data_IF_263494536796
#
_entry.id   IF_263494536796
#
_cell.length_a   1.000
_cell.length_b   1.000
_cell.length_c   1.000
_cell.angle_alpha   90.00
_cell.angle_beta   90.00
_cell.angle_gamma   90.00
#
_symmetry.space_group_name_H-M   'P 1'
#
loop_
_entity.id
_entity.type
_entity.pdbx_description
1 polymer ?
#
# COMPACT_ATOMS: atom_id res chain seq x y z
N UNK A 1 -13.60 -22.07 15.67
CA UNK A 1 -15.11 -21.26 15.15
C UNK A 1 -14.32 -20.64 14.04
N UNK A 2 -14.40 -20.86 12.56
CA UNK A 2 -14.37 -19.68 11.33
C UNK A 2 -15.03 -18.47 12.15
N UNK A 3 -14.10 -17.20 12.25
CA UNK A 3 -15.03 -15.95 12.15
C UNK A 3 -15.59 -16.17 10.92
N UNK A 4 -16.94 -15.09 10.78
CA UNK A 4 -17.77 -14.85 10.00
C UNK A 4 -17.58 -13.53 9.72
N UNK A 5 -18.17 -13.06 8.00
CA UNK A 5 -17.77 -11.86 7.33
C UNK A 5 -18.53 -10.92 8.24
N UNK A 6 -19.73 -10.89 9.47
CA UNK A 6 -19.87 -9.56 10.29
C UNK A 6 -18.58 -9.27 11.14
N UNK A 7 -18.29 -10.51 11.49
CA UNK A 7 -16.67 -10.18 12.46
C UNK A 7 -15.05 -9.24 11.25
N UNK A 8 -15.14 -9.62 9.95
CA UNK A 8 -14.60 -9.25 9.07
C UNK A 8 -14.53 -7.36 9.15
N UNK A 9 -15.74 -6.90 9.47
CA UNK A 9 -16.13 -5.91 8.72
C UNK A 9 -15.87 -5.26 10.12
N UNK A 10 -16.30 -5.61 11.47
CA UNK A 10 -16.22 -5.18 12.62
C UNK A 10 -14.72 -4.76 12.89
N UNK A 11 -13.89 -5.79 12.53
CA UNK A 11 -12.25 -5.42 13.07
C UNK A 11 -11.51 -4.75 11.56
N UNK A 12 -12.39 -4.40 10.93
CA UNK A 12 -11.90 -3.52 9.56
C UNK A 12 -12.09 -2.34 10.07
N UNK A 13 -13.33 -1.93 10.40
CA UNK A 13 -13.36 -0.59 11.50
C UNK A 13 -13.06 0.01 12.43
N UNK A 14 -12.49 -1.56 13.37
CA UNK A 14 -11.88 -0.95 14.50
C UNK A 14 -10.30 -0.37 14.50
N UNK A 15 -9.10 -1.10 13.53
CA UNK A 15 -8.09 -0.93 12.92
C UNK A 15 -7.82 -0.04 11.67
N UNK A 16 -8.66 0.39 11.10
CA UNK A 16 -8.46 1.17 9.69
C UNK A 16 -8.16 2.69 9.81
N UNK A 17 -9.06 3.04 10.90
CA UNK A 17 -8.35 4.73 11.53
C UNK A 17 -7.07 4.53 11.73
N UNK A 18 -6.46 4.05 12.80
CA UNK A 18 -5.47 3.97 13.60
C UNK A 18 -3.79 3.44 12.34
N UNK A 19 -4.24 2.39 11.71
CA UNK A 19 -3.79 2.31 10.41
C UNK A 19 -3.22 3.33 9.63
N UNK A 20 -4.42 3.92 9.35
CA UNK A 20 -4.46 5.31 8.64
C UNK A 20 -3.66 6.26 8.99
N UNK A 21 -3.78 6.59 10.17
CA UNK A 21 -3.46 7.80 11.02
C UNK A 21 -1.68 7.28 10.93
N UNK A 22 -1.16 6.06 11.40
CA UNK A 22 -0.17 5.93 11.46
C UNK A 22 0.49 6.30 9.81
N UNK A 23 0.10 5.60 9.02
CA UNK A 23 0.72 6.06 7.79
C UNK A 23 0.84 7.43 7.14
N UNK A 24 -0.13 8.48 7.99
CA UNK A 24 -0.29 9.78 7.53
C UNK A 24 0.87 10.62 8.78
N UNK A 25 1.48 10.11 9.68
CA UNK A 25 2.72 10.48 11.11
C UNK A 25 3.72 9.87 9.99
N UNK A 26 3.86 8.40 9.42
CA UNK A 26 5.02 8.34 8.71
C UNK A 26 5.42 8.99 7.59
N UNK A 27 4.04 9.27 6.67
CA UNK A 27 4.72 10.19 5.92
C UNK A 27 4.95 11.43 5.90
N UNK A 28 3.97 12.12 6.70
CA UNK A 28 4.34 13.55 7.07
C UNK A 28 5.67 13.88 7.81
N UNK A 29 6.49 12.91 8.59
CA UNK A 29 8.01 13.48 8.93
C UNK A 29 8.55 12.37 7.84
N UNK A 30 8.63 11.71 6.97
CA UNK A 30 9.44 11.26 6.20
C UNK A 30 9.13 11.80 5.05
N UNK A 31 8.31 12.59 4.51
CA UNK A 31 8.01 13.56 3.30
C UNK A 31 9.31 13.97 2.68
N UNK A 32 9.97 14.50 3.37
CA UNK A 32 11.46 15.33 2.95
C UNK A 32 12.56 14.20 2.42
N UNK A 33 12.26 13.02 2.99
CA UNK A 33 13.32 11.73 2.14
C UNK A 33 13.14 11.43 0.55
N UNK A 34 12.42 11.90 -0.16
CA UNK A 34 12.14 12.48 -1.77
C UNK A 34 12.27 13.28 -2.09
N UNK A 35 12.71 13.28 -3.31
CA UNK A 35 13.24 14.54 -4.29
C UNK A 35 11.68 15.13 -4.65
N UNK A 36 11.52 16.68 -4.59
CA UNK A 36 10.15 17.21 -4.97
C UNK A 36 9.52 16.20 -6.40
N UNK A 37 9.89 15.68 -7.58
CA UNK A 37 9.66 15.49 -8.65
C UNK A 37 9.53 13.94 -8.30
N UNK A 38 9.95 13.35 -7.12
CA UNK A 38 9.98 12.26 -6.48
C UNK A 38 8.81 11.86 -5.60
N UNK A 39 8.78 12.93 -4.87
CA UNK A 39 7.63 12.94 -3.82
C UNK A 39 6.62 13.19 -4.55
N UNK A 40 6.14 14.03 -5.70
CA UNK A 40 5.04 14.56 -6.61
C UNK A 40 4.42 13.17 -7.58
N UNK A 41 5.25 12.44 -8.31
CA UNK A 41 4.60 11.38 -8.49
C UNK A 41 4.11 10.45 -7.67
N UNK A 42 4.54 10.10 -6.24
CA UNK A 42 3.97 9.12 -5.36
C UNK A 42 2.94 10.08 -4.84
N UNK A 43 2.52 11.05 -4.68
CA UNK A 43 1.49 12.22 -4.29
C UNK A 43 0.52 11.60 -5.68
N UNK A 44 0.33 11.54 -6.75
CA UNK A 44 -0.12 11.30 -7.85
C UNK A 44 -0.55 10.16 -7.38
N UNK A 45 0.13 9.39 -7.32
CA UNK A 45 0.09 7.88 -7.37
C UNK A 45 -1.15 7.45 -6.23
N UNK A 46 -0.68 7.79 -5.22
CA UNK A 46 -1.75 7.54 -3.98
C UNK A 46 -3.03 8.45 -4.35
N UNK A 47 -2.63 9.69 -5.09
CA UNK A 47 -4.15 10.16 -5.67
C UNK A 47 -5.06 9.35 -6.25
N UNK A 48 -4.46 8.49 -7.02
CA UNK A 48 -5.48 7.53 -7.99
C UNK A 48 -5.78 6.02 -7.07
N UNK A 49 -4.92 6.08 -6.20
CA UNK A 49 -4.99 4.51 -5.42
C UNK A 49 -6.38 4.52 -4.75
N UNK A 50 -6.20 5.88 -4.18
CA UNK A 50 -7.34 6.63 -3.13
C UNK A 50 -8.75 6.61 -3.41
N UNK A 51 -8.63 6.89 -5.11
CA UNK A 51 -9.82 7.04 -5.86
C UNK A 51 -10.22 5.54 -6.63
N UNK A 52 -9.68 4.39 -6.10
CA UNK A 52 -9.74 2.96 -6.38
C UNK A 52 -9.69 3.31 -8.22
N UNK A 53 -8.59 3.99 -8.84
CA UNK A 53 -8.16 4.41 -10.13
C UNK A 53 -7.03 3.83 -10.41
N UNK A 54 -6.97 2.65 -11.57
CA UNK A 54 -5.24 2.29 -11.94
C UNK A 54 -4.66 3.30 -11.80
N UNK A 55 -3.09 2.77 -12.05
CA UNK A 55 -2.16 4.02 -12.16
C UNK A 55 -2.35 4.70 -13.88
N UNK A 56 -2.56 3.97 -15.16
CA UNK A 56 -2.39 4.29 -16.35
C UNK A 56 -3.39 5.18 -16.16
N UNK A 57 -4.53 5.41 -15.13
CA UNK A 57 -5.65 6.68 -15.39
C UNK A 57 -5.02 7.96 -15.46
N UNK A 58 -5.60 8.66 -16.67
CA UNK A 58 -5.13 10.75 -16.72
C UNK A 58 -5.70 10.90 -15.92
N UNK A 59 -4.66 11.70 -15.02
CA UNK A 59 -5.01 12.74 -13.93
C UNK A 59 -5.49 13.96 -14.06
N UNK A 60 -6.49 14.20 -14.09
CA UNK A 60 -7.23 15.79 -13.78
C UNK A 60 -6.33 16.79 -12.90
N UNK A 61 -5.64 17.45 -13.81
CA UNK A 61 -4.41 18.22 -13.01
C UNK A 61 -4.64 19.26 -11.68
N UNK A 62 -6.11 19.27 -11.68
CA UNK A 62 -6.74 20.71 -10.79
C UNK A 62 -7.28 19.81 -9.87
N UNK A 63 -7.71 18.76 -9.78
CA UNK A 63 -8.41 17.96 -8.94
C UNK A 63 -6.84 17.26 -8.29
N UNK A 64 -5.99 17.12 -8.55
CA UNK A 64 -4.73 16.71 -7.91
C UNK A 64 -3.90 17.63 -7.54
N UNK A 65 -3.77 18.73 -7.94
CA UNK A 65 -3.44 19.77 -6.94
C UNK A 65 -4.12 20.51 -5.91
N UNK A 66 -5.45 20.39 -5.93
CA UNK A 66 -6.17 20.42 -5.00
C UNK A 66 -6.43 19.45 -3.68
N UNK A 67 -6.29 17.82 -4.24
CA UNK A 67 -6.07 16.85 -3.37
C UNK A 67 -4.37 16.72 -2.84
N UNK A 68 -3.46 17.34 -3.20
CA UNK A 68 -1.78 17.58 -2.76
C UNK A 68 -1.67 18.58 -1.45
N UNK A 69 -2.86 19.48 -2.15
CA UNK A 69 -3.06 20.66 -0.67
C UNK A 69 -3.56 20.08 0.32
N UNK A 70 -5.03 19.60 0.50
CA UNK A 70 -5.42 19.33 1.68
C UNK A 70 -4.15 18.15 1.86
N UNK A 71 -3.77 17.03 1.26
CA UNK A 71 -2.39 16.26 2.22
C UNK A 71 -1.92 16.91 2.80
N UNK A 72 -1.04 17.65 2.14
CA UNK A 72 0.31 18.62 2.78
C UNK A 72 -0.39 19.18 3.99
N UNK A 73 -1.83 20.18 4.07
CA UNK A 73 -2.08 20.36 4.98
C UNK A 73 -2.65 19.12 6.27
N UNK A 74 -3.35 18.44 5.78
CA UNK A 74 -3.14 17.26 6.66
C UNK A 74 -1.63 16.38 7.57
N UNK A 75 -0.96 16.49 6.67
CA UNK A 75 0.80 16.11 7.44
C UNK A 75 0.74 17.06 8.20
N UNK A 76 0.44 18.81 8.13
CA UNK A 76 1.02 19.35 9.36
C UNK A 76 0.45 19.09 10.54
N UNK A 77 -0.56 18.76 10.64
CA UNK A 77 -1.23 18.55 11.57
C UNK A 77 -1.05 16.91 12.68
N UNK A 78 0.25 15.93 12.03
CA UNK A 78 0.68 14.92 12.04
C UNK A 78 2.03 14.89 12.15
N UNK A 79 2.46 15.89 11.94
CA UNK A 79 3.87 15.79 12.04
C UNK A 79 4.51 15.77 13.26
N UNK A 80 5.31 15.15 13.66
CA UNK A 80 6.03 14.47 15.23
C UNK A 80 5.39 14.12 16.17
N UNK A 81 4.11 13.24 16.15
CA UNK A 81 3.06 13.26 16.38
C UNK A 81 3.64 11.30 16.60
N UNK A 82 3.68 11.06 18.09
CA UNK A 82 4.40 9.39 17.93
C UNK A 82 2.83 8.38 17.23
N UNK A 83 3.70 7.74 16.79
CA UNK A 83 2.59 5.89 16.30
C UNK A 83 1.84 5.30 17.55
N UNK A 84 0.42 5.59 16.96
CA UNK A 84 -0.27 4.77 17.75
C UNK A 84 -0.58 3.30 18.05
N UNK A 85 -0.82 2.66 18.86
CA UNK A 85 -1.10 1.26 19.35
C UNK A 85 -3.04 1.15 18.54
N UNK A 86 -2.91 -0.18 18.08
CA UNK A 86 -4.05 -0.43 17.04
C UNK A 86 -5.28 -1.03 18.95
N UNK A 87 -6.08 -0.81 18.33
CA UNK A 87 -7.11 -1.80 19.16
C UNK A 87 -7.42 -3.04 18.58
N UNK A 88 -7.35 -3.95 19.07
CA UNK A 88 -8.02 -5.24 18.69
C UNK A 88 -8.97 -5.97 19.66
N UNK A 89 -10.17 -6.24 19.03
CA UNK A 89 -11.30 -6.65 20.39
C UNK A 89 -11.06 -5.82 21.55
N UNK A 90 -11.39 -4.35 21.29
CA UNK A 90 -10.94 -3.42 22.56
C UNK A 90 -9.85 -3.21 23.28
N UNK A 91 -8.73 -3.91 22.81
CA UNK A 91 -7.43 -4.61 23.70
C UNK A 91 -6.17 -3.37 23.07
N UNK A 92 -5.54 -2.80 23.42
CA UNK A 92 -4.67 -1.87 22.91
C UNK A 92 -3.63 -2.95 22.63
N UNK A 93 -2.70 -3.24 21.43
CA UNK A 93 -1.92 -4.20 20.60
C UNK A 93 -0.91 -2.97 20.10
N UNK A 94 0.63 -2.97 20.16
CA UNK A 94 1.34 -2.44 19.71
C UNK A 94 1.43 -2.55 18.27
N UNK A 95 2.04 -1.33 17.66
CA UNK A 95 1.65 -0.87 16.18
C UNK A 95 3.07 -2.13 15.70
N UNK A 96 3.79 -2.47 16.35
CA UNK A 96 4.84 -3.31 16.07
C UNK A 96 4.41 -4.51 15.79
N UNK A 97 3.92 -4.98 16.63
CA UNK A 97 3.36 -6.67 17.03
C UNK A 97 2.42 -7.19 15.96
N UNK A 98 2.89 -7.27 14.75
CA UNK A 98 2.47 -7.87 13.55
C UNK A 98 1.92 -9.35 13.51
N UNK A 99 2.26 -10.16 14.54
CA UNK A 99 2.18 -11.66 14.99
C UNK A 99 0.76 -11.34 15.75
N UNK A 100 0.62 -10.90 16.67
CA UNK A 100 -0.37 -10.41 17.48
C UNK A 100 -1.91 -10.02 16.87
N UNK A 101 -1.44 -9.22 15.91
CA UNK A 101 -2.68 -8.47 14.80
C UNK A 101 -2.86 -9.76 14.32
N UNK A 102 -2.21 -10.19 13.08
CA UNK A 102 -2.40 -11.16 12.33
C UNK A 102 -2.89 -12.68 12.76
N UNK A 103 -2.65 -12.91 13.45
CA UNK A 103 -3.07 -13.79 13.95
C UNK A 103 -4.65 -13.85 14.74
N UNK A 104 -5.13 -12.72 14.75
CA UNK A 104 -7.13 -12.67 15.01
C UNK A 104 -7.60 -12.01 13.35
N UNK A 105 -7.02 -11.57 12.28
CA UNK A 105 -7.29 -10.71 11.26
C UNK A 105 -7.01 -12.07 9.90
N UNK A 106 -5.86 -12.39 9.97
CA UNK A 106 -5.38 -13.47 8.88
C UNK A 106 -6.67 -14.57 8.72
N UNK A 107 -7.08 -15.28 9.24
CA UNK A 107 -8.48 -15.89 9.14
C UNK A 107 -9.58 -15.21 8.55
N UNK A 108 -9.53 -13.87 8.40
CA UNK A 108 -10.83 -13.37 8.32
C UNK A 108 -10.31 -12.95 6.80
N UNK A 109 -9.70 -12.83 5.86
CA UNK A 109 -8.73 -12.65 4.68
C UNK A 109 -8.63 -11.05 4.79
N UNK A 110 -7.76 -10.20 6.31
CA UNK A 110 -7.42 -9.79 6.38
C UNK A 110 -5.40 -9.30 6.64
N UNK A 111 -4.83 -8.38 6.21
CA UNK A 111 -3.67 -8.76 6.47
C UNK A 111 -3.08 -7.40 6.96
N UNK A 112 -2.55 -6.98 8.46
CA UNK A 112 -1.89 -6.17 9.07
C UNK A 112 -0.56 -5.73 8.59
N UNK A 113 0.20 -5.33 7.70
CA UNK A 113 1.92 -5.04 7.97
C UNK A 113 2.68 -3.68 8.21
N UNK A 114 3.22 -3.91 9.45
CA UNK A 114 4.04 -2.69 9.83
C UNK A 114 5.89 -2.96 9.98
N UNK A 115 6.50 -1.90 9.41
CA UNK A 115 7.73 -2.58 9.47
C UNK A 115 8.41 -1.40 9.34
N UNK A 116 10.03 -1.21 9.02
CA UNK A 116 11.43 -0.32 8.77
C UNK A 116 11.20 -0.54 7.12
N UNK A 117 10.82 0.38 6.34
CA UNK A 117 11.17 0.39 4.72
C UNK A 117 12.51 1.01 4.24
N UNK A 118 12.87 1.34 3.21
CA UNK A 118 13.89 1.98 2.55
C UNK A 118 14.27 3.50 3.32
N UNK A 119 15.28 3.59 4.25
CA UNK A 119 15.54 4.87 4.67
C UNK A 119 15.36 4.61 5.96
N UNK A 120 14.58 3.47 6.70
CA UNK A 120 14.51 3.18 8.25
C UNK A 120 12.98 4.37 8.22
N UNK A 121 12.52 4.57 6.93
CA UNK A 121 10.97 4.73 7.26
C UNK A 121 10.17 3.81 7.69
N UNK A 122 9.63 4.30 8.75
CA UNK A 122 8.22 2.90 9.36
C UNK A 122 7.50 3.35 8.29
N UNK A 123 6.72 1.53 8.13
CA UNK A 123 5.84 1.84 7.09
C UNK A 123 4.59 0.97 7.31
N UNK A 124 3.71 1.12 7.18
CA UNK A 124 2.34 0.48 7.08
C UNK A 124 1.51 0.26 6.19
N UNK A 125 0.78 -1.02 5.94
CA UNK A 125 -0.59 -1.61 5.40
C UNK A 125 -1.69 -2.06 5.85
N UNK A 126 -2.49 -2.26 5.34
CA UNK A 126 -3.83 -2.83 5.71
C UNK A 126 -4.69 -3.49 4.31
N UNK A 127 -4.39 -4.59 4.28
CA UNK A 127 -4.88 -5.53 3.00
C UNK A 127 -6.04 -6.27 3.24
N UNK A 128 -6.66 -6.35 2.09
CA UNK A 128 -7.29 -8.02 1.35
C UNK A 128 -6.70 -9.34 1.03
N UNK A 129 -6.46 -9.96 1.72
CA UNK A 129 -5.75 -11.48 1.70
C UNK A 129 -6.66 -12.27 0.18
N UNK A 130 -5.82 -12.49 -0.95
CA UNK A 130 -6.69 -12.91 -2.05
C UNK A 130 -6.04 -14.23 -2.31
N UNK A 131 -5.03 -14.56 -1.69
CA UNK A 131 -4.37 -15.96 -1.79
C UNK A 131 -2.75 -16.02 -0.83
N UNK A 132 -2.74 -17.21 -0.21
CA UNK A 132 -2.12 -17.77 0.58
C UNK A 132 -1.06 -19.23 0.29
N UNK A 133 -0.41 -19.48 0.24
CA UNK A 133 0.50 -20.47 -0.14
C UNK A 133 1.70 -20.77 0.31
N UNK A 134 2.46 -21.75 0.24
CA UNK A 134 3.77 -22.48 0.63
C UNK A 134 4.44 -22.38 -1.07
N UNK A 135 5.11 -21.89 -0.66
CA UNK A 135 6.57 -22.20 -1.99
C UNK A 135 7.93 -22.36 -1.01
N UNK A 136 8.83 -23.27 -1.51
CA UNK A 136 9.97 -22.72 -1.51
C UNK A 136 10.19 -23.01 0.30
N UNK A 137 9.65 -23.22 0.45
CA UNK A 137 9.61 -23.13 2.37
C UNK A 137 9.33 -22.18 3.12
N UNK A 138 8.90 -21.05 2.37
CA UNK A 138 8.05 -20.09 2.60
C UNK A 138 6.62 -19.93 2.65
N UNK A 139 6.17 -18.96 3.34
CA UNK A 139 4.39 -18.96 3.15
C UNK A 139 4.74 -17.94 2.31
N UNK A 140 3.61 -17.69 1.28
CA UNK A 140 3.41 -16.15 0.47
C UNK A 140 2.19 -15.98 0.81
N UNK A 141 1.84 -14.70 0.89
CA UNK A 141 0.23 -14.19 1.09
C UNK A 141 0.36 -13.32 -0.24
N UNK A 142 -0.84 -12.98 -0.50
CA UNK A 142 -0.99 -12.22 -1.72
C UNK A 142 -1.90 -10.91 -1.44
N UNK A 143 -1.68 -10.20 -1.59
CA UNK A 143 -2.86 -8.92 -0.51
C UNK A 143 -3.09 -7.93 -2.77
N UNK A 144 -4.61 -8.02 -2.88
CA UNK A 144 -4.54 -7.03 -4.00
C UNK A 144 -5.35 -5.60 -3.28
N UNK A 145 -6.62 -5.57 -2.77
CA UNK A 145 -6.98 -4.12 -2.43
C UNK A 145 -6.31 -4.04 -1.13
N UNK A 146 -5.70 -2.39 -0.73
CA UNK A 146 -4.96 -2.11 0.26
C UNK A 146 -6.16 -0.96 0.92
N UNK A 147 -6.95 -0.84 2.21
CA UNK A 147 -7.36 -0.10 2.64
C UNK A 147 -6.93 0.87 3.37
N UNK A 148 -5.42 0.86 3.50
CA UNK A 148 -4.28 1.89 4.46
C UNK A 148 -2.82 1.42 3.76
N UNK A 149 -2.35 2.31 2.96
CA UNK A 149 -0.96 1.94 2.47
C UNK A 149 -0.23 3.69 2.28
N UNK A 150 0.74 3.90 2.88
CA UNK A 150 1.69 4.89 3.24
C UNK A 150 2.48 5.13 1.94
N UNK A 151 2.87 6.21 1.39
CA UNK A 151 3.62 6.40 0.25
C UNK A 151 4.93 5.62 -0.37
N UNK A 152 5.39 4.79 0.34
CA UNK A 152 6.70 3.89 0.55
C UNK A 152 5.79 2.65 -0.14
N UNK A 153 6.07 3.05 -1.73
CA UNK A 153 5.41 1.70 -2.91
C UNK A 153 6.77 0.34 -2.52
N UNK A 154 6.46 -0.33 -1.70
CA UNK A 154 6.91 -1.99 -1.66
C UNK A 154 6.32 -3.01 -2.02
N UNK A 155 6.23 -3.42 -3.14
CA UNK A 155 5.16 -4.86 -3.67
C UNK A 155 5.39 -5.81 -3.20
N UNK A 156 6.62 -5.66 -2.06
CA UNK A 156 7.16 -7.23 -2.21
C UNK A 156 7.71 -7.00 -0.66
N UNK A 157 7.16 -7.87 0.48
CA UNK A 157 8.51 -7.37 1.62
C UNK A 157 8.36 -8.63 2.21
N UNK A 158 9.41 -8.92 2.96
CA UNK A 158 9.60 -10.34 3.59
C UNK A 158 9.90 -10.37 5.22
N UNK A 159 9.63 -11.20 6.26
CA UNK A 159 9.50 -11.36 7.36
C UNK A 159 9.49 -13.09 7.50
N UNK A 160 11.03 -13.22 8.17
CA UNK A 160 11.47 -14.15 8.47
C UNK A 160 11.12 -15.28 7.26
N UNK A 161 9.88 -16.62 7.57
CA UNK A 161 9.35 -17.15 6.33
C UNK A 161 8.21 -16.65 5.78
N UNK A 162 7.92 -15.28 6.12
CA UNK A 162 6.41 -15.20 5.20
C UNK A 162 7.06 -14.21 3.98
N UNK A 163 6.43 -14.00 3.36
CA UNK A 163 6.34 -13.32 2.10
C UNK A 163 5.15 -12.82 2.04
N UNK A 164 4.93 -11.50 1.57
CA UNK A 164 3.77 -10.57 1.43
C UNK A 164 4.11 -10.04 0.14
N UNK A 165 3.37 -10.36 -0.40
CA UNK A 165 3.08 -9.94 -2.31
C UNK A 165 1.85 -8.57 -2.38
N UNK A 166 2.18 -7.52 -2.54
CA UNK A 166 1.54 -6.38 -2.34
C UNK A 166 0.72 -6.13 -3.97
N UNK A 167 -0.12 -6.34 -5.28
CA UNK A 167 -0.51 -6.42 -6.06
C UNK A 167 -0.82 -5.15 -6.12
N UNK A 168 -1.61 -4.28 -5.47
CA UNK A 168 -2.02 -2.76 -5.26
C UNK A 168 -0.52 -2.46 -5.69
N UNK A 169 0.29 -1.56 -4.72
CA UNK A 169 1.52 -1.68 -5.29
C UNK A 169 2.42 -2.02 -6.43
N UNK A 170 2.80 -3.17 -6.72
CA UNK A 170 3.19 -3.75 -7.82
C UNK A 170 2.75 -2.95 -8.64
N UNK A 171 1.01 -2.55 -9.60
CA UNK A 171 0.47 -1.94 -10.38
C UNK A 171 1.26 -0.59 -10.65
N UNK A 172 1.14 0.14 -9.53
CA UNK A 172 1.67 1.17 -9.77
C UNK A 172 3.28 1.18 -10.03
N UNK A 173 4.05 0.43 -9.43
CA UNK A 173 5.98 0.36 -9.34
C UNK A 173 5.68 0.20 -10.92
N UNK A 174 5.38 -1.00 -11.39
CA UNK A 174 5.51 -1.33 -12.93
C UNK A 174 5.03 -0.81 -13.73
N UNK A 175 4.24 0.62 -13.63
CA UNK A 175 3.46 1.61 -14.72
C UNK A 175 4.79 2.73 -14.44
N UNK A 176 5.07 2.87 -13.33
CA UNK A 176 6.07 3.63 -13.31
C UNK A 176 7.44 3.18 -14.44
N UNK A 177 7.93 2.11 -14.67
CA UNK A 177 8.64 1.58 -15.13
C UNK A 177 8.76 1.27 -16.65
N UNK A 178 7.09 1.24 -17.00
CA UNK A 178 6.84 1.30 -18.38
C UNK A 178 7.09 2.64 -18.61
N UNK A 179 6.52 3.64 -17.76
CA UNK A 179 6.87 5.28 -18.04
C UNK A 179 7.85 5.26 -18.56
N UNK A 180 9.02 5.18 -17.78
CA UNK A 180 10.83 5.04 -17.66
C UNK A 180 11.07 4.83 -19.57
N UNK A 181 10.45 3.84 -20.31
CA UNK A 181 10.72 3.10 -21.32
C UNK A 181 10.89 4.36 -22.62
N UNK A 182 10.96 5.20 -22.07
CA UNK A 182 10.72 6.23 -23.60
C UNK A 182 10.29 5.73 -24.76
N UNK A 183 10.03 6.98 -25.46
CA UNK A 183 9.28 6.66 -26.95
C UNK A 183 9.35 5.93 -28.14
N UNK A 184 10.52 5.35 -28.05
CA UNK A 184 11.10 4.69 -28.87
C UNK A 184 10.73 3.47 -29.42
N UNK A 185 10.95 2.65 -27.76
CA UNK A 185 10.59 1.18 -27.59
C UNK A 185 8.94 0.74 -27.73
N UNK A 186 8.19 1.78 -27.83
CA UNK A 186 6.81 1.29 -27.74
C UNK A 186 6.19 0.34 -28.46
N UNK A 187 6.73 -0.01 -29.37
CA UNK A 187 6.50 -0.84 -30.63
C UNK A 187 6.81 -2.56 -30.22
N UNK A 188 8.52 -2.42 -29.77
CA UNK A 188 8.94 -3.41 -29.15
C UNK A 188 8.60 -4.15 -27.80
N UNK A 189 8.31 -3.19 -27.15
CA UNK A 189 7.65 -2.94 -25.69
C UNK A 189 6.41 -4.20 -25.64
N UNK A 190 5.31 -3.02 -26.26
CA UNK A 190 3.50 -3.73 -26.91
C UNK A 190 4.02 -5.29 -27.42
N UNK A 191 5.23 -5.48 -28.78
CA UNK A 191 5.42 -6.45 -28.80
C UNK A 191 5.36 -7.41 -27.97
N UNK A 192 6.35 -7.21 -27.13
CA UNK A 192 7.13 -7.85 -25.60
C UNK A 192 5.56 -8.51 -24.98
N UNK A 193 5.19 -7.69 -24.52
CA UNK A 193 4.63 -8.06 -23.36
C UNK A 193 3.25 -8.39 -24.33
N UNK A 194 2.48 -8.10 -25.45
CA UNK A 194 1.22 -8.87 -26.12
C UNK A 194 2.03 -10.63 -25.96
N UNK A 195 3.61 -10.95 -26.66
CA UNK A 195 4.06 -12.31 -26.30
C UNK A 195 3.85 -13.06 -24.99
N UNK A 196 4.28 -12.31 -23.74
CA UNK A 196 3.99 -12.57 -22.30
C UNK A 196 2.30 -12.49 -21.88
N UNK A 197 1.49 -12.31 -23.06
CA UNK A 197 0.45 -12.74 -22.79
C UNK A 197 -0.63 -11.49 -22.17
N UNK A 198 0.30 -10.19 -21.81
CA UNK A 198 -0.39 -9.09 -21.57
C UNK A 198 -0.97 -8.17 -22.57
N UNK A 199 -2.37 -8.00 -22.70
CA UNK A 199 -3.40 -7.29 -23.00
C UNK A 199 -2.95 -5.88 -23.22
N UNK A 200 -2.31 -4.69 -22.77
CA UNK A 200 -2.39 -3.58 -22.39
C UNK A 200 -4.31 -3.11 -22.86
N UNK A 201 -5.02 -2.85 -22.56
CA UNK A 201 -6.22 -1.60 -22.76
C UNK A 201 -5.59 -0.60 -23.06
N UNK A 202 -6.10 -0.45 -24.19
CA UNK A 202 -5.28 1.36 -24.87
C UNK A 202 -5.85 2.12 -24.09
N UNK A 203 -5.90 2.87 -23.11
CA UNK A 203 -6.68 4.23 -23.00
C UNK A 203 -7.14 4.87 -24.53
#
# INVERSE_FOLDING_TARGET
>A
MPLSAPDRGLLLRELLPTVQKNCWISDATHSGFYSLCGLFLRLKDQFLWEKDLPPWTETDKKGLMDWIEARENLWLTHLDLPFENLSLQGQGVGFLDNQRINDRILPLGLYYGAGLGRGLKPTFFLGEVIDQREFGGYTVITLDREYASDLLVTPAVRRGKWIILRLSPLRFLLWGKIQEIEHLEREATKTALTYYGWKPVQP
#
